data_IF_575560775291
#
_entry.id   IF_575560775291
#
_cell.length_a   1.000
_cell.length_b   1.000
_cell.length_c   1.000
_cell.angle_alpha   90.00
_cell.angle_beta   90.00
_cell.angle_gamma   90.00
#
_symmetry.space_group_name_H-M   'P 1'
#
loop_
_entity.id
_entity.type
_entity.pdbx_description
1 polymer ?
#
# COMPACT_ATOMS: atom_id res chain seq x y z
N UNK A 1 -6.22 7.99 10.71
CA UNK A 1 -4.94 8.67 10.22
C UNK A 1 -3.86 8.90 9.39
N UNK A 2 -4.11 7.14 8.80
CA UNK A 2 -3.67 6.99 6.82
C UNK A 2 -3.99 7.65 6.24
N UNK A 3 -5.71 7.77 6.01
CA UNK A 3 -6.12 8.87 5.20
C UNK A 3 -6.08 10.23 5.30
N UNK A 4 -5.54 10.76 6.12
CA UNK A 4 -4.60 12.39 6.34
C UNK A 4 -3.41 12.27 5.76
N UNK A 5 -2.73 11.10 6.01
CA UNK A 5 -1.45 11.57 5.70
C UNK A 5 -1.13 11.04 3.90
N UNK A 6 -2.20 10.67 3.55
CA UNK A 6 -2.39 10.69 1.79
C UNK A 6 -2.84 11.54 1.36
N UNK A 7 -3.66 12.86 2.05
CA UNK A 7 -4.30 13.98 1.78
C UNK A 7 -2.79 14.97 1.52
N UNK A 8 -2.02 14.97 3.06
CA UNK A 8 -1.25 15.69 3.63
C UNK A 8 0.02 15.28 1.98
N UNK A 9 0.15 14.23 1.42
CA UNK A 9 0.87 13.69 0.26
C UNK A 9 0.61 14.69 -0.89
N UNK A 10 1.92 14.86 -1.22
CA UNK A 10 2.17 15.59 -2.66
C UNK A 10 1.90 14.56 -3.77
N UNK A 11 0.86 13.67 -3.83
CA UNK A 11 1.09 12.40 -4.89
C UNK A 11 -0.21 13.20 -5.73
N UNK A 12 -0.29 12.69 -7.23
CA UNK A 12 -0.83 12.91 -7.82
C UNK A 12 -2.46 12.10 -7.39
N UNK A 13 -3.51 12.68 -7.75
CA UNK A 13 -5.14 12.31 -7.78
C UNK A 13 -5.61 10.96 -7.91
N UNK A 14 -4.77 10.06 -9.02
CA UNK A 14 -5.31 8.97 -9.48
C UNK A 14 -4.29 8.10 -8.03
N UNK A 15 -3.02 8.36 -7.81
CA UNK A 15 -2.10 7.77 -6.79
C UNK A 15 -2.99 8.01 -5.52
N UNK A 16 -3.22 8.91 -5.01
CA UNK A 16 -4.34 8.92 -3.90
C UNK A 16 -5.45 8.23 -3.92
N UNK A 17 -5.90 7.80 -4.46
CA UNK A 17 -7.24 7.13 -4.62
C UNK A 17 -6.60 5.48 -4.59
N UNK A 18 -5.67 5.11 -5.68
CA UNK A 18 -5.01 4.16 -5.33
C UNK A 18 -4.99 3.39 -4.10
N UNK A 19 -3.97 4.49 -3.54
CA UNK A 19 -3.66 4.24 -1.98
C UNK A 19 -4.62 3.65 -1.08
N UNK A 20 -5.60 4.30 -1.29
CA UNK A 20 -7.05 4.33 -0.50
C UNK A 20 -7.71 3.85 -0.87
N UNK A 21 -7.96 3.18 -1.72
CA UNK A 21 -8.25 2.03 -1.92
C UNK A 21 -8.01 0.61 -1.91
N UNK A 22 -6.80 0.38 -1.52
CA UNK A 22 -5.81 -0.48 -0.68
C UNK A 22 -5.98 -0.66 0.41
N UNK A 23 -5.71 0.58 1.15
CA UNK A 23 -6.39 0.75 2.39
C UNK A 23 -7.73 0.39 2.65
N UNK A 24 -8.82 0.75 2.30
CA UNK A 24 -10.07 0.22 2.40
C UNK A 24 -10.12 -1.47 2.32
N UNK A 25 -9.53 -1.69 1.41
CA UNK A 25 -10.24 -3.26 0.76
C UNK A 25 -9.30 -4.43 1.82
N UNK A 26 -8.01 -3.97 2.50
CA UNK A 26 -7.10 -4.69 3.49
C UNK A 26 -7.62 -4.38 4.79
N UNK A 27 -7.85 -5.73 5.47
CA UNK A 27 -7.90 -5.67 6.81
C UNK A 27 -6.67 -5.08 7.67
N UNK A 28 -6.87 -5.02 8.73
CA UNK A 28 -5.86 -4.53 9.71
C UNK A 28 -5.38 -5.63 9.84
N UNK A 29 -3.40 -5.97 10.08
CA UNK A 29 -2.76 -7.05 9.80
C UNK A 29 -2.85 -8.22 8.43
N UNK A 30 -3.28 -7.74 8.00
CA UNK A 30 -3.12 -8.74 6.45
C UNK A 30 -1.48 -8.57 6.20
N UNK A 31 -1.21 -9.34 5.36
CA UNK A 31 -0.09 -9.23 4.81
C UNK A 31 0.01 -8.98 3.60
N UNK A 32 0.41 -7.58 3.00
CA UNK A 32 0.08 -7.13 1.94
C UNK A 32 1.47 -7.33 0.79
N UNK A 33 1.32 -7.48 -0.46
CA UNK A 33 2.69 -7.25 -1.44
C UNK A 33 2.46 -7.16 -2.91
N UNK A 34 3.52 -6.87 -3.51
CA UNK A 34 2.53 -6.03 -4.69
C UNK A 34 1.78 -7.10 -5.52
N UNK A 35 1.78 -8.46 -5.14
CA UNK A 35 0.58 -9.45 -5.59
C UNK A 35 -1.09 -9.32 -5.21
N UNK A 36 -1.08 -9.14 -3.96
CA UNK A 36 -1.95 -8.24 -3.08
C UNK A 36 -2.65 -7.30 -4.26
N UNK A 37 -2.02 -6.19 -4.18
CA UNK A 37 -2.21 -4.87 -4.56
C UNK A 37 -2.37 -4.51 -5.97
N UNK A 38 -2.06 -5.80 -6.49
CA UNK A 38 -2.99 -6.34 -8.24
C UNK A 38 -3.88 -6.58 -8.25
N UNK A 39 -4.27 -7.43 -7.40
CA UNK A 39 -5.50 -7.74 -7.79
C UNK A 39 -6.41 -7.00 -6.68
N UNK A 40 -6.28 -6.09 -6.00
CA UNK A 40 -7.10 -4.83 -5.20
C UNK A 40 -7.47 -3.99 -6.80
N UNK A 41 -6.76 -3.18 -7.51
CA UNK A 41 -6.23 -2.65 -8.21
C UNK A 41 -6.42 -2.77 -9.63
N UNK A 42 -6.45 -4.13 -9.70
CA UNK A 42 -6.51 -4.74 -10.64
C UNK A 42 -5.68 -3.88 -11.99
N UNK A 43 -4.52 -3.98 -11.59
CA UNK A 43 -3.38 -3.29 -12.60
C UNK A 43 -1.85 -3.74 -12.90
N UNK A 44 -1.20 -2.96 -13.53
CA UNK A 44 0.17 -3.53 -14.13
C UNK A 44 0.75 -4.01 -12.72
N UNK A 45 1.98 -4.73 -12.71
CA UNK A 45 2.74 -5.32 -12.26
C UNK A 45 3.48 -3.68 -11.48
N UNK A 46 3.72 -3.11 -12.23
CA UNK A 46 4.74 -1.69 -12.27
C UNK A 46 3.77 -0.44 -11.28
N UNK A 47 3.00 -0.69 -11.63
CA UNK A 47 2.03 0.07 -10.83
C UNK A 47 1.33 -0.11 -9.27
N UNK A 48 1.38 -1.57 -9.38
CA UNK A 48 1.58 -2.13 -7.88
C UNK A 48 2.78 -1.91 -7.25
N UNK A 49 3.73 -2.03 -7.64
CA UNK A 49 5.35 -1.70 -7.00
C UNK A 49 5.26 -0.17 -6.40
N UNK A 50 4.28 0.38 -7.62
CA UNK A 50 5.03 1.84 -7.26
C UNK A 50 4.10 2.13 -6.30
N UNK A 51 3.04 1.46 -6.18
CA UNK A 51 2.56 2.19 -4.66
C UNK A 51 2.42 1.67 -3.59
N UNK A 52 3.40 0.55 -3.40
CA UNK A 52 4.02 -0.42 -2.66
C UNK A 52 5.11 0.49 -2.14
N UNK A 53 6.07 1.04 -3.16
CA UNK A 53 6.84 2.35 -2.64
C UNK A 53 6.37 3.28 -2.17
N UNK A 54 5.62 4.04 -2.60
CA UNK A 54 4.35 5.24 -2.20
C UNK A 54 4.35 4.93 -0.51
N UNK A 55 3.79 3.69 -0.01
CA UNK A 55 3.42 2.97 1.03
C UNK A 55 3.87 2.88 1.95
N UNK A 56 5.71 2.31 1.83
CA UNK A 56 6.88 2.26 2.30
C UNK A 56 7.31 3.80 2.75
N UNK A 57 7.37 4.89 1.84
CA UNK A 57 7.77 6.21 1.29
C UNK A 57 7.29 7.12 2.90
N UNK A 58 5.64 6.61 2.77
CA UNK A 58 4.75 6.92 3.77
C UNK A 58 5.37 6.78 5.47
N UNK A 59 5.89 5.39 5.61
CA UNK A 59 5.98 5.01 6.69
C UNK A 59 4.29 4.46 7.41
N UNK A 60 3.73 3.94 6.42
CA UNK A 60 2.48 3.50 6.92
C UNK A 60 2.73 2.11 7.07
N UNK A 61 3.52 1.46 6.29
CA UNK A 61 3.48 -0.46 6.68
C UNK A 61 5.14 -0.72 7.15
N UNK A 62 5.03 -1.66 7.53
CA UNK A 62 6.30 -2.69 8.14
C UNK A 62 6.42 -3.62 7.72
N UNK A 63 8.05 -4.33 7.59
CA UNK A 63 8.12 -5.71 6.93
C UNK A 63 7.54 -6.47 7.75
N UNK A 64 7.72 -7.24 7.32
CA UNK A 64 6.89 -8.74 7.85
C UNK A 64 8.58 -9.88 7.81
N UNK A 65 8.83 -9.96 9.04
CA UNK A 65 9.86 -11.22 8.91
C UNK A 65 9.09 -12.41 9.01
N UNK A 66 9.95 -13.07 8.49
CA UNK A 66 9.33 -14.67 8.28
C UNK A 66 8.57 -15.50 7.39
N UNK A 67 8.05 -14.20 6.26
CA UNK A 67 6.90 -15.00 5.81
C UNK A 67 7.54 -14.49 4.18
N UNK A 68 8.66 -14.14 4.12
CA UNK A 68 9.10 -13.96 2.31
C UNK A 68 9.77 -12.86 2.57
N UNK A 69 10.79 -12.37 1.29
CA UNK A 69 10.90 -11.17 0.91
C UNK A 69 9.62 -10.17 0.12
N UNK A 70 9.31 -9.01 0.83
CA UNK A 70 8.62 -8.20 0.13
C UNK A 70 7.45 -8.07 0.40
N UNK A 71 7.02 -8.61 1.54
CA UNK A 71 5.61 -8.72 2.44
C UNK A 71 5.75 -7.58 3.39
N UNK A 72 4.42 -7.12 3.61
CA UNK A 72 4.60 -5.87 4.65
C UNK A 72 3.43 -5.75 5.53
N UNK A 73 2.86 -5.30 6.46
CA UNK A 73 1.51 -4.94 7.11
C UNK A 73 1.48 -3.87 7.22
N UNK A 74 0.38 -3.10 7.23
CA UNK A 74 -0.25 -1.62 7.45
C UNK A 74 0.38 -1.69 9.30
N UNK A 75 0.84 -0.57 9.47
CA UNK A 75 1.51 0.19 11.07
C UNK A 75 0.53 1.27 11.02
N UNK A 76 -0.59 1.21 11.96
CA UNK A 76 -1.69 2.27 12.70
C UNK A 76 -1.14 3.25 13.96
#
# INVERSE_FOLDING_TARGET
MIKSAIEQQKYNEPSKANILKVYDEIEKNQIIGTKEIKEILDCSPSTARAVMTKLRDMKVVKAVNGKGKGKYVFIE
#
